data_IF_135001813717
#
_entry.id   IF_135001813717
#
_cell.length_a   1.000
_cell.length_b   1.000
_cell.length_c   1.000
_cell.angle_alpha   90.00
_cell.angle_beta   90.00
_cell.angle_gamma   90.00
#
_symmetry.space_group_name_H-M   'P 1'
#
loop_
_entity.id
_entity.type
_entity.pdbx_description
1 polymer ?
#
# COMPACT_ATOMS: atom_id res chain seq x y z
N UNK A 1 -18.23 16.87 0.86
CA UNK A 1 -17.77 18.47 0.79
C UNK A 1 -16.72 18.35 1.03
N UNK A 2 -15.19 17.40 -0.59
CA UNK A 2 -14.26 17.67 0.23
C UNK A 2 -13.41 19.02 0.49
N UNK A 3 -13.18 18.96 1.82
CA UNK A 3 -12.09 20.28 2.22
C UNK A 3 -10.64 20.32 2.00
N UNK A 4 -10.70 20.98 0.94
CA UNK A 4 -8.93 21.44 0.50
C UNK A 4 -8.44 22.22 1.05
N UNK A 5 -7.88 22.30 2.31
CA UNK A 5 -7.04 23.71 2.53
C UNK A 5 -5.69 23.14 1.26
N UNK A 6 -4.97 24.32 0.62
CA UNK A 6 -4.17 24.59 -0.12
C UNK A 6 -2.86 23.88 0.32
N UNK A 7 -2.47 23.06 1.13
CA UNK A 7 -1.81 21.88 1.67
C UNK A 7 -2.15 20.41 1.66
N UNK A 8 -3.20 20.30 1.54
CA UNK A 8 -3.57 18.66 1.64
C UNK A 8 -5.36 18.34 1.29
N UNK A 9 -5.52 17.66 0.51
CA UNK A 9 -6.62 16.92 0.22
C UNK A 9 -6.89 15.98 0.77
N UNK A 10 -8.51 15.93 1.23
CA UNK A 10 -9.18 14.88 2.16
C UNK A 10 -10.10 14.94 1.86
N UNK A 11 -10.45 13.58 2.07
CA UNK A 11 -11.43 12.21 1.52
C UNK A 11 -12.19 11.53 2.60
N UNK A 12 -13.42 11.73 2.92
CA UNK A 12 -14.07 10.91 3.95
C UNK A 12 -15.21 10.13 3.02
N UNK A 13 -15.49 8.86 3.20
CA UNK A 13 -16.25 7.95 2.22
C UNK A 13 -17.08 7.45 3.70
N UNK A 14 -17.67 6.77 3.47
CA UNK A 14 -19.12 6.13 4.42
C UNK A 14 -19.00 4.69 3.35
N UNK A 15 -18.54 3.80 4.22
CA UNK A 15 -18.76 2.21 3.31
C UNK A 15 -19.96 1.27 4.32
N UNK A 16 -19.92 0.19 3.83
CA UNK A 16 -20.88 -0.52 4.03
C UNK A 16 -20.63 -2.14 3.77
N UNK A 17 -20.98 -3.10 4.37
CA UNK A 17 -20.44 -4.23 3.93
C UNK A 17 -21.55 -4.90 2.30
N UNK A 18 -21.28 -5.26 1.57
CA UNK A 18 -21.91 -5.55 0.15
C UNK A 18 -23.23 -6.29 0.78
N UNK A 19 -23.29 -7.26 1.32
CA UNK A 19 -24.06 -8.32 2.37
C UNK A 19 -24.08 -8.33 3.62
N UNK A 20 -25.12 -7.76 3.91
CA UNK A 20 -25.87 -8.07 5.60
C UNK A 20 -24.78 -7.11 6.14
N UNK A 21 -24.46 -6.79 7.42
CA UNK A 21 -23.97 -6.38 8.26
C UNK A 21 -23.27 -5.97 8.83
N UNK A 22 -22.38 -7.59 8.49
CA UNK A 22 -21.14 -8.25 9.58
C UNK A 22 -20.26 -7.53 8.72
N UNK A 23 -19.18 -7.46 8.99
CA UNK A 23 -17.42 -7.40 8.51
C UNK A 23 -15.85 -7.90 9.76
N UNK A 24 -15.39 -8.28 8.73
CA UNK A 24 -13.96 -8.78 9.58
C UNK A 24 -12.95 -7.89 9.79
N UNK A 25 -12.58 -7.63 11.01
CA UNK A 25 -11.75 -6.13 11.11
C UNK A 25 -10.51 -6.78 11.01
N UNK A 26 -9.16 -6.28 11.06
CA UNK A 26 -7.80 -7.23 10.41
C UNK A 26 -7.61 -7.49 12.19
N UNK A 27 -7.12 -8.64 12.14
CA UNK A 27 -6.73 -9.61 13.49
C UNK A 27 -5.26 -9.93 13.30
N UNK A 28 -4.87 -9.26 14.72
CA UNK A 28 -3.03 -9.42 14.66
C UNK A 28 -3.00 -10.27 15.86
N UNK A 29 -1.39 -11.51 15.62
CA UNK A 29 -1.52 -12.13 16.78
C UNK A 29 -1.73 -12.33 18.12
N UNK A 30 -1.00 -10.80 18.45
CA UNK A 30 -1.04 -10.65 19.80
C UNK A 30 -1.87 -9.41 20.10
N UNK A 31 -2.64 -8.97 19.44
CA UNK A 31 -3.61 -7.80 19.63
C UNK A 31 -5.08 -8.50 19.86
N UNK A 32 -5.11 -9.50 18.47
CA UNK A 32 -6.99 -9.60 18.33
C UNK A 32 -7.19 -8.18 17.09
N UNK A 33 -7.97 -7.75 16.85
CA UNK A 33 -8.94 -7.02 16.39
C UNK A 33 -8.51 -5.78 17.51
N UNK A 34 -8.26 -4.58 16.48
CA UNK A 34 -8.10 -3.51 17.08
C UNK A 34 -9.16 -2.32 17.48
N UNK A 35 -9.45 -3.26 19.11
CA UNK A 35 -10.54 -2.23 19.42
C UNK A 35 -9.68 -1.13 20.09
N UNK A 36 -10.41 0.25 20.37
CA UNK A 36 -10.72 1.11 21.24
C UNK A 36 -11.29 2.27 21.77
N UNK A 37 -10.91 3.11 22.45
CA UNK A 37 -12.25 3.78 23.27
C UNK A 37 -11.74 4.71 23.05
N UNK A 38 -13.45 5.73 22.64
CA UNK A 38 -13.03 7.22 22.52
C UNK A 38 -14.30 7.97 24.00
N UNK A 39 -13.61 8.53 24.65
CA UNK A 39 -14.13 9.23 25.63
C UNK A 39 -15.44 9.93 25.22
N UNK A 40 -16.76 9.41 26.37
CA UNK A 40 -17.79 10.13 26.23
C UNK A 40 -19.32 8.76 25.00
N UNK A 41 -18.20 7.72 24.43
CA UNK A 41 -18.98 6.76 24.08
C UNK A 41 -19.30 5.32 24.63
N UNK A 42 -20.61 4.56 24.38
CA UNK A 42 -20.38 4.05 25.65
C UNK A 42 -20.02 2.93 25.00
N UNK A 43 -19.89 2.06 23.33
CA UNK A 43 -19.24 1.11 22.89
C UNK A 43 -18.14 1.68 22.45
N UNK A 44 -17.34 0.23 22.03
CA UNK A 44 -15.83 0.68 21.55
C UNK A 44 -15.56 0.63 19.92
N UNK A 45 -15.22 1.60 19.58
CA UNK A 45 -14.45 1.97 17.65
C UNK A 45 -13.30 0.85 18.04
N UNK A 46 -13.28 0.39 16.60
CA UNK A 46 -12.58 -0.71 15.76
C UNK A 46 -11.92 0.08 15.03
N UNK A 47 -10.67 -0.45 14.49
CA UNK A 47 -9.92 -0.17 13.22
C UNK A 47 -10.23 -1.76 12.45
N UNK A 48 -10.84 -1.42 11.35
CA UNK A 48 -10.92 -1.99 10.30
C UNK A 48 -9.53 -2.49 9.69
N UNK A 49 -9.06 -1.64 9.08
CA UNK A 49 -7.77 -1.25 8.79
C UNK A 49 -7.11 -0.50 9.14
N UNK A 50 -5.76 -0.62 9.37
CA UNK A 50 -4.88 0.43 9.97
C UNK A 50 -3.74 1.15 8.63
N UNK A 51 -3.36 2.03 8.67
CA UNK A 51 -2.42 3.01 8.12
C UNK A 51 -1.86 2.05 7.10
N UNK A 52 -0.97 1.67 8.07
CA UNK A 52 -0.03 -0.03 6.97
C UNK A 52 -0.49 -0.53 6.26
N UNK A 53 -1.79 -1.02 6.47
CA UNK A 53 -2.54 -2.03 5.98
C UNK A 53 -2.71 -1.44 4.28
N UNK A 54 -3.94 -0.46 5.12
CA UNK A 54 -4.47 0.28 3.66
C UNK A 54 -3.16 1.09 2.44
N UNK A 55 -2.09 1.51 3.43
CA UNK A 55 -0.82 1.36 2.16
C UNK A 55 -0.48 -0.14 1.12
N UNK A 56 -0.47 -1.19 1.59
CA UNK A 56 -0.55 -2.45 0.97
C UNK A 56 -1.89 -2.48 0.21
N UNK A 57 -2.82 -2.20 0.20
CA UNK A 57 -4.04 -1.84 -0.64
C UNK A 57 -3.88 -0.84 -1.95
N UNK A 58 -3.39 0.18 -1.50
CA UNK A 58 -3.07 1.50 -2.32
C UNK A 58 -1.95 1.21 -3.22
N UNK A 59 -0.83 0.80 -2.82
CA UNK A 59 0.20 0.20 -3.52
C UNK A 59 -0.13 -0.92 -4.24
N UNK A 60 -1.08 -2.30 -3.97
CA UNK A 60 -1.39 -3.15 -4.70
C UNK A 60 -2.39 -2.54 -6.08
N UNK A 61 -3.18 -1.52 -6.03
CA UNK A 61 -4.04 -0.90 -7.47
C UNK A 61 -2.47 -0.59 -8.66
N UNK A 62 -1.13 -0.37 -8.03
CA UNK A 62 -0.20 -0.42 -9.33
C UNK A 62 0.01 -1.38 -10.02
N UNK A 63 -0.23 -2.79 -9.72
CA UNK A 63 0.59 -3.79 -10.21
C UNK A 63 -0.46 -4.96 -10.25
N UNK A 64 -0.21 -5.57 -11.47
CA UNK A 64 -1.04 -7.08 -12.22
C UNK A 64 -0.62 -7.96 -11.74
N UNK A 65 -0.92 -8.64 -10.49
CA UNK A 65 -0.18 -9.48 -10.53
C UNK A 65 -0.21 -11.00 -11.46
N UNK A 66 -1.73 -11.39 -11.90
CA UNK A 66 -1.48 -12.34 -12.95
C UNK A 66 -0.52 -12.04 -13.89
N UNK A 67 -0.03 -11.21 -14.38
CA UNK A 67 1.00 -10.44 -15.72
C UNK A 67 2.08 -10.02 -14.97
N UNK A 68 2.60 -10.12 -13.82
CA UNK A 68 4.21 -9.83 -13.21
C UNK A 68 4.10 -8.39 -13.92
N UNK A 69 3.45 -8.00 -14.01
CA UNK A 69 3.57 -6.28 -14.88
C UNK A 69 3.32 -4.72 -13.87
N UNK A 70 3.59 -3.77 -13.87
CA UNK A 70 2.57 -2.84 -13.65
C UNK A 70 1.49 -2.91 -14.24
N UNK A 71 0.48 -1.92 -13.12
CA UNK A 71 -0.84 -1.78 -13.94
C UNK A 71 -0.96 -0.67 -15.28
N UNK A 72 -1.46 -0.89 -16.10
CA UNK A 72 -1.61 -0.41 -17.55
C UNK A 72 -1.33 0.96 -17.83
N UNK A 73 -1.93 1.84 -16.81
CA UNK A 73 -1.84 3.36 -16.61
C UNK A 73 -0.79 3.89 -15.87
N UNK A 74 0.19 2.72 -15.41
CA UNK A 74 1.25 3.11 -14.94
C UNK A 74 2.58 2.38 -15.48
N UNK A 75 2.69 1.74 -17.10
CA UNK A 75 3.40 1.15 -17.47
C UNK A 75 3.95 1.82 -18.14
N UNK A 76 4.32 2.96 -18.05
CA UNK A 76 5.20 3.96 -18.70
C UNK A 76 5.86 4.43 -17.67
N UNK A 77 5.99 4.35 -16.76
CA UNK A 77 6.19 5.05 -15.48
C UNK A 77 7.63 3.94 -15.00
N UNK A 78 8.97 4.63 -14.83
CA UNK A 78 10.01 3.64 -14.17
C UNK A 78 9.95 3.15 -13.06
N UNK A 79 10.49 1.96 -12.91
CA UNK A 79 10.87 1.01 -11.70
C UNK A 79 11.67 0.47 -11.70
N UNK A 80 12.43 -0.27 -10.04
CA UNK A 80 13.72 -0.93 -10.73
C UNK A 80 12.94 -2.85 -10.75
N UNK A 81 13.29 -3.45 -11.87
CA UNK A 81 13.08 -4.26 -12.13
C UNK A 81 14.20 -5.43 -11.80
N UNK A 82 13.64 -6.41 -11.16
CA UNK A 82 14.62 -7.89 -10.14
C UNK A 82 14.79 -8.42 -11.18
N UNK A 83 15.87 -9.38 -11.15
CA UNK A 83 15.84 -10.08 -12.48
C UNK A 83 16.93 -11.57 -11.61
N UNK A 84 16.82 -12.57 -12.27
CA UNK A 84 17.75 -13.69 -11.61
C UNK A 84 18.52 -13.72 -12.42
N UNK A 85 19.97 -14.66 -12.70
CA UNK A 85 21.48 -14.69 -13.52
C UNK A 85 20.42 -15.11 -14.79
N UNK A 86 19.46 -15.36 -14.97
CA UNK A 86 18.76 -16.22 -15.84
C UNK A 86 18.22 -15.38 -17.11
N UNK A 87 17.27 -14.09 -16.34
CA UNK A 87 16.81 -13.18 -16.73
C UNK A 87 15.32 -13.09 -16.19
N UNK A 88 15.20 -14.23 -16.20
CA UNK A 88 13.83 -14.05 -15.22
C UNK A 88 13.32 -13.79 -13.77
N UNK A 89 12.06 -13.01 -13.85
CA UNK A 89 11.34 -12.03 -13.20
C UNK A 89 11.66 -12.56 -11.46
N UNK A 90 11.94 -11.95 -10.61
CA UNK A 90 12.38 -12.03 -8.62
C UNK A 90 10.93 -11.33 -8.68
N UNK A 91 11.35 -9.85 -7.93
CA UNK A 91 10.77 -9.09 -8.32
C UNK A 91 10.93 -7.64 -8.50
N UNK A 92 10.23 -6.50 -7.69
CA UNK A 92 10.33 -5.14 -7.88
C UNK A 92 10.58 -4.51 -6.90
N UNK A 93 10.88 -2.78 -7.25
CA UNK A 93 10.80 -1.85 -6.28
C UNK A 93 9.71 -1.45 -5.81
N UNK A 94 8.41 -1.99 -6.52
CA UNK A 94 6.52 -1.71 -6.90
C UNK A 94 6.58 -2.83 -5.78
N UNK A 95 7.15 -4.00 -5.55
CA UNK A 95 6.86 -5.38 -5.24
C UNK A 95 7.23 -5.33 -3.20
N UNK A 96 8.65 -4.81 -3.19
CA UNK A 96 8.75 -5.15 -2.45
C UNK A 96 8.74 -3.67 -1.13
N UNK A 97 8.76 -4.44 -0.14
CA UNK A 97 7.91 -3.59 0.98
C UNK A 97 9.14 -2.61 1.37
N UNK A 98 10.07 -2.36 1.62
CA UNK A 98 11.06 -1.33 1.36
C UNK A 98 11.34 -0.73 0.19
N UNK A 99 10.52 -0.86 -0.87
CA UNK A 99 10.89 -0.38 -2.25
C UNK A 99 12.47 -0.13 -2.73
N UNK A 100 13.20 1.13 -2.99
CA UNK A 100 14.20 0.67 -3.82
C UNK A 100 15.28 0.96 -2.31
N UNK A 101 14.54 1.02 -1.32
CA UNK A 101 15.52 0.02 -0.10
C UNK A 101 15.85 -1.11 -0.32
N UNK A 102 15.03 -1.79 -0.66
CA UNK A 102 15.08 -3.57 -0.31
C UNK A 102 16.33 -4.43 -0.97
N UNK A 103 16.55 -5.26 -0.23
CA UNK A 103 17.52 -6.01 -0.10
C UNK A 103 17.77 -6.42 -1.36
N UNK A 104 16.87 -6.83 -1.90
CA UNK A 104 16.31 -7.35 -3.32
C UNK A 104 17.10 -6.35 -4.66
N UNK A 105 16.30 -5.54 -4.34
CA UNK A 105 17.70 -4.01 -5.36
C UNK A 105 18.81 -3.35 -5.19
N UNK A 106 19.01 -3.11 -3.29
CA UNK A 106 19.94 -2.75 -3.15
C UNK A 106 21.29 -3.99 -3.34
N UNK A 107 20.83 -4.77 -3.13
CA UNK A 107 22.74 -5.93 -3.14
C UNK A 107 22.34 -6.85 -4.58
N UNK A 108 21.61 -6.32 -5.92
CA UNK A 108 21.46 -6.58 -6.92
C UNK A 108 22.31 -5.68 -8.13
N UNK A 109 22.97 -6.15 -9.33
CA UNK A 109 23.84 -5.51 -9.78
C UNK A 109 23.00 -4.52 -11.19
N UNK A 110 23.35 -3.10 -11.25
CA UNK A 110 22.86 -2.91 -12.96
C UNK A 110 24.23 -2.37 -13.27
N UNK A 111 24.90 -2.80 -14.32
CA UNK A 111 26.09 -3.14 -15.25
C UNK A 111 27.31 -3.21 -14.24
N UNK A 112 26.66 -4.10 -13.94
CA UNK A 112 27.88 -4.77 -12.90
C UNK A 112 28.15 -4.20 -11.95
N UNK A 113 27.96 -3.08 -11.30
CA UNK A 113 27.51 -2.74 -9.84
C UNK A 113 26.66 -3.10 -9.07
N UNK A 114 26.73 -3.29 -7.79
CA UNK A 114 25.72 -3.00 -6.67
C UNK A 114 24.84 -2.00 -6.37
N UNK A 115 23.60 -1.76 -6.50
CA UNK A 115 23.32 -1.12 -6.48
C UNK A 115 23.54 0.00 -4.99
N UNK A 116 23.24 -0.73 -3.62
CA UNK A 116 23.80 -0.42 -2.75
C UNK A 116 24.86 0.80 -2.78
N UNK A 117 26.31 0.60 -3.97
CA UNK A 117 27.46 1.66 -4.27
C UNK A 117 26.96 2.67 -5.21
N UNK A 118 25.90 2.11 -6.04
CA UNK A 118 25.52 3.20 -7.13
C UNK A 118 24.53 4.55 -7.01
N UNK A 119 23.68 3.71 -5.69
CA UNK A 119 22.78 5.19 -5.05
C UNK A 119 23.12 6.14 -4.22
N UNK A 120 25.02 6.29 -3.67
CA UNK A 120 25.27 6.85 -2.38
C UNK A 120 25.93 7.62 -3.76
N UNK A 121 26.35 7.33 -4.66
CA UNK A 121 27.15 8.65 -5.97
C UNK A 121 25.74 9.05 -6.70
N UNK A 122 24.56 8.49 -7.02
CA UNK A 122 23.62 9.01 -7.86
C UNK A 122 22.99 10.53 -6.70
N UNK A 123 22.47 10.01 -5.40
CA UNK A 123 22.20 10.73 -4.57
C UNK A 123 23.31 12.37 -3.67
N UNK A 124 24.27 11.97 -4.09
CA UNK A 124 25.34 12.55 -3.65
C UNK A 124 26.19 12.65 -2.29
N UNK A 125 26.01 11.52 -1.75
CA UNK A 125 25.77 11.10 -0.48
C UNK A 125 27.57 11.36 -0.02
N UNK A 126 28.47 12.70 0.75
CA UNK A 126 29.11 12.88 1.42
C UNK A 126 29.28 12.77 2.44
N UNK A 127 30.37 12.05 2.77
CA UNK A 127 30.57 12.27 4.56
C UNK A 127 31.23 13.55 4.67
N UNK A 128 30.62 14.60 5.74
CA UNK A 128 30.63 15.56 6.54
C UNK A 128 30.11 16.82 5.78
N UNK A 129 29.29 16.21 4.33
CA UNK A 129 28.74 17.40 4.20
C UNK A 129 26.89 17.31 4.02
N UNK A 130 26.70 18.25 4.31
CA UNK A 130 25.03 18.20 4.21
C UNK A 130 24.22 17.44 3.40
N UNK A 131 22.86 16.54 3.37
CA UNK A 131 22.53 16.42 2.54
C UNK A 131 21.84 16.72 1.81
N UNK A 132 21.99 16.93 0.33
CA UNK A 132 20.86 17.33 -0.67
C UNK A 132 19.86 16.81 -1.06
N UNK A 133 18.52 16.66 -0.17
CA UNK A 133 17.41 16.10 -0.55
C UNK A 133 16.53 16.33 -1.83
N UNK A 134 17.06 17.64 -2.65
CA UNK A 134 16.45 17.79 -4.01
C UNK A 134 16.64 17.00 -4.91
N UNK A 135 18.51 16.23 -4.97
CA UNK A 135 19.09 15.55 -6.03
C UNK A 135 18.47 14.20 -5.19
N UNK A 136 17.92 13.81 -3.88
CA UNK A 136 17.19 12.78 -3.09
C UNK A 136 16.24 12.07 -4.22
N UNK A 137 15.57 13.61 -3.65
CA UNK A 137 13.64 13.16 -4.98
C UNK A 137 14.15 13.23 -5.82
N UNK A 138 14.50 14.36 -6.89
CA UNK A 138 14.31 13.94 -8.66
C UNK A 138 15.15 12.24 -8.73
N UNK A 139 16.43 11.89 -7.99
CA UNK A 139 17.43 10.60 -8.31
C UNK A 139 15.96 9.27 -8.00
N UNK A 140 14.70 9.47 -7.01
CA UNK A 140 14.35 8.61 -6.60
C UNK A 140 12.83 8.89 -7.52
N UNK A 141 12.64 9.96 -7.76
CA UNK A 141 11.59 10.02 -9.08
C UNK A 141 12.28 9.61 -10.44
N UNK A 142 13.09 9.40 -10.83
CA UNK A 142 13.68 9.29 -12.50
C UNK A 142 13.46 8.03 -12.01
N UNK A 143 14.41 6.80 -10.68
CA UNK A 143 13.96 5.64 -10.79
C UNK A 143 12.70 4.97 -10.62
N UNK A 144 11.74 5.36 -9.58
CA UNK A 144 10.93 4.91 -9.06
C UNK A 144 9.99 6.26 -8.56
N UNK A 145 8.80 6.67 -9.39
CA UNK A 145 7.80 7.66 -8.72
C UNK A 145 6.91 7.15 -7.96
N UNK A 146 6.35 5.96 -7.51
CA UNK A 146 6.10 5.40 -6.61
C UNK A 146 6.60 5.40 -5.24
N UNK A 147 7.90 5.18 -4.92
CA UNK A 147 8.81 5.41 -4.25
C UNK A 147 8.49 6.99 -3.04
N UNK A 148 7.95 8.04 -4.20
CA UNK A 148 7.93 9.27 -3.51
C UNK A 148 6.36 9.17 -2.68
N UNK A 149 5.42 8.80 -3.71
CA UNK A 149 4.10 8.82 -3.35
C UNK A 149 4.05 8.09 -1.63
N UNK A 150 4.13 6.68 -1.47
CA UNK A 150 4.69 5.67 -0.49
C UNK A 150 5.66 5.48 0.22
N UNK A 151 6.48 6.37 0.39
CA UNK A 151 7.47 6.93 0.95
C UNK A 151 8.73 5.25 0.79
N UNK A 152 9.83 6.02 1.20
CA UNK A 152 10.87 4.78 1.00
C UNK A 152 12.00 5.43 1.95
N UNK A 153 12.95 4.65 3.03
CA UNK A 153 14.16 4.94 3.76
C UNK A 153 15.01 3.80 3.84
N UNK A 154 16.02 4.37 3.23
CA UNK A 154 17.44 3.76 3.05
C UNK A 154 18.21 3.55 4.22
N UNK A 155 18.09 3.18 5.38
CA UNK A 155 18.74 2.51 6.51
C UNK A 155 20.02 1.92 6.09
N UNK A 156 20.90 2.08 5.67
CA UNK A 156 21.96 1.68 5.27
C UNK A 156 23.07 2.15 5.83
N UNK A 157 23.38 1.63 7.03
CA UNK A 157 24.24 1.82 7.84
C UNK A 157 26.10 2.44 7.56
N UNK A 158 26.35 2.00 6.66
CA UNK A 158 27.87 2.35 5.95
C UNK A 158 27.44 3.94 4.55
N UNK A 159 26.76 3.87 4.54
CA UNK A 159 26.27 5.67 3.83
C UNK A 159 26.49 6.06 4.73
N UNK A 160 27.10 7.62 4.70
CA UNK A 160 27.21 9.15 4.74
C UNK A 160 26.09 9.53 5.48
N UNK A 161 24.48 9.59 4.68
CA UNK A 161 23.22 9.38 4.92
C UNK A 161 22.55 8.59 5.07
N UNK A 162 21.45 8.69 5.87
CA UNK A 162 20.26 7.73 5.31
C UNK A 162 19.03 8.09 5.14
N UNK A 163 18.92 8.61 3.53
CA UNK A 163 17.84 9.49 3.51
C UNK A 163 16.05 8.67 3.59
N UNK A 164 15.27 9.67 4.11
CA UNK A 164 14.24 8.68 4.30
C UNK A 164 12.96 9.71 3.37
N UNK A 165 12.14 9.18 2.79
CA UNK A 165 10.91 10.23 2.10
C UNK A 165 9.50 9.38 3.32
N UNK A 166 9.12 10.53 3.67
CA UNK A 166 7.62 9.74 3.90
C UNK A 166 6.55 9.63 2.89
N UNK A 167 5.65 9.27 3.63
CA UNK A 167 4.57 8.57 2.85
C UNK A 167 3.93 9.85 2.15
N UNK A 168 3.21 10.36 1.25
CA UNK A 168 2.22 11.20 0.94
C UNK A 168 0.90 10.95 1.27
N UNK A 169 0.77 9.89 0.56
CA UNK A 169 -0.75 9.49 1.03
C UNK A 169 -1.06 8.79 1.94
N UNK A 170 -2.13 8.54 2.58
CA UNK A 170 -2.58 7.99 3.92
C UNK A 170 -3.89 7.79 4.43
N UNK A 171 -4.51 6.51 3.91
CA UNK A 171 -5.43 6.32 4.36
C UNK A 171 -5.77 5.45 5.28
N UNK A 172 -7.07 5.14 5.98
CA UNK A 172 -7.50 4.14 7.32
C UNK A 172 -8.82 4.00 6.95
N UNK A 173 -9.36 2.63 7.87
CA UNK A 173 -10.62 2.41 8.04
C UNK A 173 -10.89 2.20 9.00
N UNK A 174 -11.87 2.94 9.81
CA UNK A 174 -12.24 2.69 10.89
C UNK A 174 -13.67 2.38 11.33
N UNK A 175 -14.31 1.77 12.20
CA UNK A 175 -15.62 1.54 12.64
C UNK A 175 -16.12 2.15 14.04
N UNK A 176 -17.11 2.40 13.88
CA UNK A 176 -17.63 3.13 15.32
C UNK A 176 -18.64 2.39 15.74
N UNK A 177 -18.70 2.50 17.43
CA UNK A 177 -20.04 2.02 17.94
C UNK A 177 -20.07 0.02 17.71
N UNK A 178 -19.14 -0.42 17.57
CA UNK A 178 -19.14 -1.84 17.39
C UNK A 178 -19.51 -2.86 18.22
N UNK A 179 -20.05 -3.62 17.83
CA UNK A 179 -20.88 -5.26 18.54
C UNK A 179 -20.25 -6.35 17.99
N UNK A 180 -19.53 -7.20 18.28
CA UNK A 180 -19.10 -8.92 18.41
C UNK A 180 -20.54 -9.44 17.79
N UNK A 181 -20.35 -10.35 16.10
CA UNK A 181 -21.39 -10.23 15.68
C UNK A 181 -20.42 -12.24 15.90
N UNK A 182 -21.14 -12.72 16.85
CA UNK A 182 -20.07 -14.25 17.31
C UNK A 182 -21.25 -15.48 16.45
N UNK A 183 -20.17 -15.92 15.34
CA UNK A 183 -20.88 -17.15 15.04
C UNK A 183 -19.87 -18.25 14.46
N UNK A 184 -20.45 -19.42 14.72
CA UNK A 184 -19.53 -20.55 14.54
C UNK A 184 -19.53 -21.06 13.02
N UNK A 185 -18.24 -22.38 12.94
CA UNK A 185 -18.48 -23.16 11.83
C UNK A 185 -18.45 -24.29 12.07
N UNK A 186 -18.22 -25.45 11.53
CA UNK A 186 -17.67 -26.31 11.31
C UNK A 186 -16.78 -27.43 10.17
N UNK A 187 -15.30 -27.34 11.12
CA UNK A 187 -14.00 -27.73 9.50
C UNK A 187 -14.68 -29.57 9.57
N UNK A 188 -14.91 -29.67 8.45
CA UNK A 188 -15.68 -30.77 8.06
C UNK A 188 -14.68 -31.71 7.51
N UNK A 189 -14.50 -33.12 8.38
CA UNK A 189 -13.46 -34.08 7.55
C UNK A 189 -14.07 -35.00 7.23
N UNK A 190 -14.38 -35.29 5.66
CA UNK A 190 -14.87 -35.88 4.67
C UNK A 190 -14.70 -37.25 4.49
N UNK A 191 -13.60 -37.94 5.81
CA UNK A 191 -12.60 -39.15 5.31
C UNK A 191 -12.93 -39.81 6.74
N UNK A 192 -12.51 -39.17 8.04
CA UNK A 192 -12.53 -39.57 9.11
C UNK A 192 -12.99 -38.34 10.18
N UNK A 193 -14.24 -38.84 10.28
CA UNK A 193 -15.20 -37.42 11.46
C UNK A 193 -14.49 -38.12 13.07
N UNK A 194 -13.62 -38.94 13.53
CA UNK A 194 -13.50 -38.64 14.72
C UNK A 194 -11.94 -37.92 15.10
N UNK A 195 -11.60 -37.04 15.82
CA UNK A 195 -10.46 -36.89 16.06
C UNK A 195 -9.43 -37.71 17.23
N UNK A 196 -9.01 -38.76 17.11
CA UNK A 196 -8.45 -39.55 17.78
C UNK A 196 -6.98 -39.23 18.85
N UNK A 197 -7.03 -38.67 19.90
CA UNK A 197 -5.86 -37.80 20.43
C UNK A 197 -4.70 -38.93 20.59
N UNK A 198 -3.92 -38.09 20.03
CA UNK A 198 -2.19 -39.08 19.65
C UNK A 198 -1.67 -39.64 18.32
N UNK A 199 -3.23 -40.24 17.59
CA UNK A 199 -2.69 -40.60 16.28
C UNK A 199 -3.26 -39.76 14.90
N UNK A 200 -4.30 -39.42 14.63
CA UNK A 200 -4.79 -37.90 14.05
C UNK A 200 -5.72 -37.22 14.87
N UNK A 201 -5.22 -36.11 15.40
CA UNK A 201 -5.72 -35.27 16.25
C UNK A 201 -6.15 -34.07 15.59
N UNK A 202 -7.04 -33.08 16.07
CA UNK A 202 -7.59 -31.85 15.12
C UNK A 202 -6.04 -30.60 14.59
N UNK A 203 -5.30 -30.39 16.07
CA UNK A 203 -4.19 -29.96 15.45
C UNK A 203 -3.24 -30.22 14.25
N UNK A 204 -3.52 -31.73 14.28
CA UNK A 204 -3.19 -32.42 12.54
C UNK A 204 -3.87 -32.17 11.34
N UNK A 205 -5.11 -31.41 12.07
CA UNK A 205 -6.37 -31.17 10.53
C UNK A 205 -7.40 -32.27 10.69
N UNK A 206 -7.16 -33.49 11.63
CA UNK A 206 -8.19 -34.48 11.36
C UNK A 206 -9.36 -34.63 11.98
N UNK A 207 -10.38 -35.08 11.40
CA UNK A 207 -11.99 -35.23 12.65
C UNK A 207 -12.53 -33.88 12.00
N UNK A 208 -13.95 -33.94 12.97
CA UNK A 208 -14.62 -32.59 12.60
C UNK A 208 -14.22 -31.59 13.61
N UNK A 209 -14.02 -30.23 13.46
CA UNK A 209 -13.61 -29.21 14.19
C UNK A 209 -14.59 -28.00 14.33
N UNK A 210 -15.66 -27.61 15.51
CA UNK A 210 -16.28 -26.87 15.70
C UNK A 210 -15.11 -25.42 15.86
N UNK A 211 -15.50 -24.34 15.60
CA UNK A 211 -14.35 -23.48 15.90
C UNK A 211 -15.76 -22.06 15.25
N UNK A 212 -15.44 -21.01 16.51
CA UNK A 212 -16.00 -19.58 16.74
C UNK A 212 -15.72 -18.82 15.90
N UNK A 213 -16.43 -18.15 14.92
CA UNK A 213 -15.55 -16.78 14.41
C UNK A 213 -15.96 -15.73 15.23
N UNK A 214 -15.43 -14.61 15.80
CA UNK A 214 -15.83 -13.34 16.36
C UNK A 214 -16.14 -12.00 14.35
N UNK A 215 -17.22 -12.01 14.33
CA UNK A 215 -17.22 -10.64 12.61
C UNK A 215 -17.72 -9.36 14.03
N UNK A 216 -17.72 -8.47 13.43
CA UNK A 216 -18.04 -7.25 13.99
C UNK A 216 -19.35 -6.50 13.07
N UNK A 217 -20.64 -6.22 14.13
CA UNK A 217 -21.35 -4.88 13.22
C UNK A 217 -20.85 -3.63 13.81
N UNK A 218 -21.51 -2.66 13.06
CA UNK A 218 -21.19 -1.15 13.43
C UNK A 218 -22.33 -0.16 13.41
N UNK A 219 -22.31 0.77 13.13
CA UNK A 219 -23.20 2.13 13.61
C UNK A 219 -22.33 2.21 11.94
N UNK A 220 -21.23 2.96 11.84
CA UNK A 220 -20.92 3.50 10.87
C UNK A 220 -19.39 2.44 10.85
N UNK A 221 -18.95 3.01 8.88
CA UNK A 221 -17.93 2.18 8.64
C UNK A 221 -17.60 3.42 8.17
N UNK A 222 -16.35 3.87 8.24
CA UNK A 222 -15.56 5.05 7.55
C UNK A 222 -14.37 4.81 7.12
N UNK A 223 -13.35 4.79 5.93
CA UNK A 223 -12.66 5.31 5.03
C UNK A 223 -12.27 6.75 5.33
N UNK A 224 -11.47 7.40 5.44
CA UNK A 224 -10.43 8.20 5.82
C UNK A 224 -9.39 8.49 4.91
N UNK A 225 -9.20 9.20 3.81
CA UNK A 225 -7.87 9.89 2.89
C UNK A 225 -7.27 11.01 2.72
N UNK A 226 -6.07 11.05 2.91
CA UNK A 226 -5.09 12.19 2.93
C UNK A 226 -4.18 12.11 1.73
N UNK A 227 -4.08 12.99 1.00
CA UNK A 227 -2.92 12.82 0.14
C UNK A 227 -1.97 14.76 0.39
N UNK A 228 -1.04 14.87 0.89
CA UNK A 228 -0.31 16.23 1.46
C UNK A 228 0.34 16.13 0.36
N UNK A 229 -0.33 17.61 -0.74
CA UNK A 229 -0.03 17.93 -1.84
C UNK A 229 1.28 18.76 -1.52
N UNK A 230 1.44 20.16 -0.23
CA UNK A 230 2.20 20.27 -0.03
C UNK A 230 4.00 19.28 0.40
N UNK A 231 3.90 18.13 1.10
CA UNK A 231 4.58 17.32 0.57
C UNK A 231 5.32 16.65 -0.96
N UNK A 232 4.06 16.56 -1.56
CA UNK A 232 4.46 16.93 -3.49
C UNK A 232 5.38 18.14 -4.14
N UNK A 233 4.57 19.14 -3.48
CA UNK A 233 5.58 20.15 -3.73
C UNK A 233 6.46 21.13 -2.77
N UNK A 234 6.90 20.12 -1.67
CA UNK A 234 7.87 20.50 -0.94
C UNK A 234 9.42 19.72 -1.51
N UNK A 235 9.12 18.49 -2.73
CA UNK A 235 10.23 17.92 -3.29
C UNK A 235 10.77 18.76 -4.06
N UNK A 236 10.59 19.66 -4.73
CA UNK A 236 11.23 20.91 -6.01
C UNK A 236 11.70 20.11 -7.10
N UNK A 237 10.29 19.16 -7.27
CA UNK A 237 10.17 18.25 -8.41
C UNK A 237 10.00 19.68 -9.76
N UNK A 238 10.17 19.38 -11.00
CA UNK A 238 9.37 20.08 -11.71
C UNK A 238 7.65 20.27 -11.84
N UNK A 239 6.78 20.75 -12.56
CA UNK A 239 5.65 21.22 -12.06
C UNK A 239 4.81 19.92 -12.77
N UNK A 240 5.46 19.26 -13.46
CA UNK A 240 4.60 18.31 -14.58
C UNK A 240 5.07 16.78 -13.52
N UNK A 241 6.46 16.84 -13.06
CA UNK A 241 6.65 15.81 -12.29
C UNK A 241 5.75 15.70 -10.75
N UNK A 242 5.10 17.11 -10.41
CA UNK A 242 4.91 17.34 -9.30
C UNK A 242 3.11 16.53 -9.44
N UNK A 243 3.28 17.12 -10.52
CA UNK A 243 1.05 17.17 -10.53
C UNK A 243 1.36 15.37 -11.08
N UNK A 244 2.50 14.89 -11.41
CA UNK A 244 2.18 13.57 -12.16
C UNK A 244 1.99 12.10 -10.96
N UNK A 245 2.85 13.16 -9.46
CA UNK A 245 2.85 12.69 -8.17
C UNK A 245 1.31 12.72 -7.57
N UNK A 246 0.54 13.65 -7.77
CA UNK A 246 -0.60 14.06 -7.28
C UNK A 246 -1.84 13.22 -8.14
N UNK A 247 -1.79 13.10 -9.79
CA UNK A 247 -2.28 12.05 -10.07
C UNK A 247 -2.48 10.82 -10.02
N UNK A 248 -1.49 10.59 -10.08
CA UNK A 248 -0.79 8.58 -9.28
C UNK A 248 -1.58 8.56 -8.00
N UNK A 249 -1.94 9.34 -6.97
CA UNK A 249 -2.32 9.65 -5.48
C UNK A 249 -3.28 9.23 -5.84
N UNK A 250 -4.62 10.08 -7.52
CA UNK A 250 -5.85 10.24 -7.31
C UNK A 250 -6.56 9.25 -7.53
N UNK A 251 -5.31 8.53 -8.73
CA UNK A 251 -5.80 7.34 -9.33
C UNK A 251 -6.07 5.91 -8.31
N UNK A 252 -4.78 5.92 -7.87
CA UNK A 252 -4.94 4.98 -6.64
C UNK A 252 -6.26 5.14 -5.43
N UNK A 253 -6.66 6.16 -5.17
CA UNK A 253 -7.46 6.03 -4.30
C UNK A 253 -8.96 5.79 -5.27
N UNK A 254 -9.15 6.38 -6.47
CA UNK A 254 -10.07 5.99 -7.69
C UNK A 254 -10.00 4.47 -8.32
N UNK A 255 -8.74 3.97 -8.20
CA UNK A 255 -9.11 2.26 -7.83
C UNK A 255 -9.54 1.86 -7.19
N UNK A 256 -9.16 2.08 -6.22
CA UNK A 256 -8.92 1.54 -4.66
C UNK A 256 -10.35 1.01 -4.49
N UNK A 257 -11.15 2.36 -4.49
CA UNK A 257 -12.54 2.57 -4.15
C UNK A 257 -13.82 1.33 -5.22
N UNK A 258 -13.07 1.88 -6.89
CA UNK A 258 -14.20 1.26 -7.70
C UNK A 258 -13.60 -0.49 -7.86
N UNK A 259 -12.69 -0.99 -6.96
CA UNK A 259 -11.98 -2.49 -7.26
C UNK A 259 -12.95 -3.12 -6.09
N UNK A 260 -13.75 -2.69 -5.48
CA UNK A 260 -14.84 -3.64 -4.72
C UNK A 260 -14.38 -3.26 -3.09
N UNK A 261 -13.80 -2.58 -2.87
CA UNK A 261 -12.74 -2.89 -1.67
C UNK A 261 -12.64 -4.19 -0.69
N UNK A 262 -12.79 -5.21 -1.15
CA UNK A 262 -12.21 -6.41 -0.92
C UNK A 262 -10.94 -6.75 0.08
N UNK A 263 -11.34 -6.33 1.35
CA UNK A 263 -10.03 -6.02 2.20
C UNK A 263 -9.70 -7.63 2.54
N UNK A 264 -10.43 -8.55 2.59
CA UNK A 264 -10.48 -9.92 2.83
C UNK A 264 -11.63 -10.76 3.09
N UNK A 265 -11.81 -12.39 3.02
CA UNK A 265 -12.83 -13.03 2.67
C UNK A 265 -13.74 -12.45 3.31
N UNK A 266 -14.02 -12.09 4.58
CA UNK A 266 -15.46 -11.85 5.15
C UNK A 266 -15.19 -10.15 5.31
N UNK A 267 -14.83 -9.47 5.15
CA UNK A 267 -14.65 -7.80 5.06
C UNK A 267 -14.73 -7.53 3.50
N UNK A 268 -15.78 -7.28 2.68
CA UNK A 268 -16.03 -6.68 1.36
C UNK A 268 -16.91 -5.79 1.54
N UNK A 269 -16.58 -4.44 0.98
CA UNK A 269 -17.38 -2.93 1.19
C UNK A 269 -17.70 -2.27 0.37
N UNK A 270 -18.10 -1.64 0.74
CA UNK A 270 -18.90 -0.31 -0.98
C UNK A 270 -19.05 0.77 -0.46
N UNK A 271 -18.93 2.13 -1.27
CA UNK A 271 -19.08 3.11 -0.41
C UNK A 271 -20.53 3.68 -0.98
N UNK A 272 -21.19 3.88 0.59
CA UNK A 272 -22.30 3.95 0.15
C UNK A 272 -22.57 5.65 0.61
N UNK A 273 -21.68 6.48 0.65
CA UNK A 273 -22.01 7.93 1.14
C UNK A 273 -20.49 8.57 1.35
N UNK A 274 -20.74 9.67 1.70
CA UNK A 274 -19.62 10.74 1.79
C UNK A 274 -19.11 11.83 1.11
N UNK A 275 -17.90 11.70 0.67
CA UNK A 275 -17.30 12.68 -0.71
C UNK A 275 -17.28 11.37 -1.75
N UNK A 276 -17.90 12.29 -3.21
CA UNK A 276 -17.65 11.50 -4.25
C UNK A 276 -16.04 10.96 -4.66
N UNK A 277 -16.29 9.75 -5.12
CA UNK A 277 -14.72 9.49 -4.86
C UNK A 277 -14.40 9.97 -7.03
N UNK A 278 -13.26 9.96 -7.23
CA UNK A 278 -12.71 10.88 -8.51
C UNK A 278 -13.07 9.23 -9.54
N UNK A 279 -13.57 9.70 -10.65
CA UNK A 279 -13.62 8.37 -11.41
C UNK A 279 -13.09 7.66 -11.93
N UNK A 280 -12.50 6.78 -11.61
CA UNK A 280 -11.37 6.02 -12.64
C UNK A 280 -11.24 6.22 -13.83
N UNK A 281 -11.67 6.44 -14.96
CA UNK A 281 -11.77 7.19 -16.01
C UNK A 281 -10.82 8.63 -16.32
N UNK A 282 -11.50 9.63 -15.11
CA UNK A 282 -11.30 10.80 -15.46
C UNK A 282 -9.63 10.72 -14.77
N UNK A 283 -9.76 9.99 -13.69
CA UNK A 283 -8.39 10.03 -13.37
C UNK A 283 -7.16 9.25 -14.06
N UNK A 284 -7.97 8.04 -14.43
CA UNK A 284 -6.79 7.77 -15.57
C UNK A 284 -6.57 8.58 -16.89
N UNK A 285 -7.36 9.85 -16.80
CA UNK A 285 -6.91 10.67 -18.36
C UNK A 285 -5.95 11.56 -17.50
N UNK A 286 -6.38 12.06 -16.55
CA UNK A 286 -5.20 13.26 -15.74
C UNK A 286 -4.31 12.43 -15.82
N UNK A 287 -3.63 11.06 -15.41
CA UNK A 287 -3.23 10.37 -15.11
C UNK A 287 -1.93 10.17 -16.48
N UNK A 288 -2.72 9.82 -17.20
CA UNK A 288 -1.85 9.60 -18.69
C UNK A 288 -1.52 11.10 -19.38
N UNK A 289 -2.06 12.43 -19.01
CA UNK A 289 -1.93 13.45 -19.78
C UNK A 289 -0.25 13.86 -18.57
N UNK A 290 -0.20 13.43 -17.58
CA UNK A 290 0.62 13.66 -16.65
C UNK A 290 1.85 12.76 -16.71
N UNK A 291 2.04 11.81 -16.92
CA UNK A 291 2.60 10.99 -17.47
C UNK A 291 3.69 11.79 -18.75
N UNK A 292 2.78 11.89 -19.55
CA UNK A 292 3.12 12.81 -21.04
C UNK A 292 4.05 14.20 -20.81
N UNK A 293 3.33 14.86 -19.44
CA UNK A 293 4.29 15.75 -19.17
C UNK A 293 5.33 15.81 -18.60
N UNK A 294 5.56 14.69 -17.97
CA UNK A 294 6.46 14.47 -17.08
C UNK A 294 7.48 14.10 -17.88
N UNK A 295 7.74 13.42 -19.15
CA UNK A 295 8.60 12.41 -19.55
C UNK A 295 10.07 12.70 -19.75
N UNK A 296 10.17 14.22 -19.58
CA UNK A 296 11.39 14.46 -19.61
C UNK A 296 12.31 13.92 -18.33
N UNK A 297 11.60 13.92 -17.38
CA UNK A 297 11.87 13.86 -15.83
C UNK A 297 12.46 12.18 -15.62
N UNK A 298 11.68 11.86 -16.01
CA UNK A 298 10.87 10.11 -15.68
C UNK A 298 12.35 9.64 -16.65
N UNK A 299 13.23 8.77 -15.73
CA UNK A 299 14.16 7.76 -16.05
C UNK A 299 13.50 6.36 -17.00
N UNK A 300 14.55 5.21 -17.50
CA UNK A 300 13.51 3.95 -18.03
C UNK A 300 13.63 3.39 -16.69
N UNK A 301 12.84 1.82 -17.64
CA UNK A 301 12.77 0.77 -16.32
C UNK A 301 14.22 0.46 -16.02
N UNK A 302 15.15 0.23 -15.08
CA UNK A 302 15.88 -0.06 -14.25
C UNK A 302 16.54 -1.79 -14.22
N UNK A 303 16.70 -2.53 -14.40
CA UNK A 303 16.97 -3.80 -14.55
C UNK A 303 18.20 -3.80 -13.61
N UNK A 304 18.05 -5.11 -12.54
CA UNK A 304 19.09 -5.35 -11.53
C UNK A 304 19.00 -6.98 -11.55
N UNK A 305 19.97 -7.26 -11.62
CA UNK A 305 20.75 -8.59 -11.72
C UNK A 305 21.25 -8.97 -10.42
N UNK A 306 20.55 -10.17 -9.59
CA UNK A 306 20.17 -10.42 -7.79
C UNK A 306 20.90 -11.97 -8.33
N UNK A 307 21.75 -12.24 -7.31
CA UNK A 307 22.40 -13.56 -6.90
C UNK A 307 22.66 -13.96 -5.66
#
# INVERSE_FOLDING_TARGET
>A
MSQVSASRTRYTFELEPIAGRRFQPTGFPDLGPAIYQVPGRTNDDLIVESAQSMANHLEGTTWNTAQQKPAEELAALPYVRVVNPDGEFLTSSRLEAHRLASAYVLNGKVDGSPMKEVLPERFGLVKGKPLDMACVYREVFALDPLSLVHGVFFAQKPWAWQPKVARAITAFIEATNVEPAVSGGVKKDSVNNEAEKGKRDAKEGYGMVPHHRTEYTAETITMYTVIDEQQFASYGLSPAATELLSAVANWEVATLLNSGLRLRTACDLVVAGGDTPPSVNAASDRLAAAVAAASDDLGTITEVTFS
#
